data_IF_149013019643
#
_entry.id   IF_149013019643
#
_cell.length_a   1.000
_cell.length_b   1.000
_cell.length_c   1.000
_cell.angle_alpha   90.00
_cell.angle_beta   90.00
_cell.angle_gamma   90.00
#
_symmetry.space_group_name_H-M   'P 1'
#
loop_
_entity.id
_entity.type
_entity.pdbx_description
1 polymer ?
#
# COMPACT_ATOMS: atom_id res chain seq x y z
N UNK A 1 15.50 -5.34 -14.17
CA UNK A 1 15.63 -6.25 -12.80
C UNK A 1 16.34 -5.06 -11.99
N UNK A 2 15.27 -3.86 -11.17
CA UNK A 2 15.78 -3.07 -10.44
C UNK A 2 14.85 -2.83 -9.62
N UNK A 3 13.45 -3.36 -9.34
CA UNK A 3 12.85 -3.45 -8.39
C UNK A 3 12.39 -3.77 -7.27
N UNK A 4 12.59 -3.66 -6.05
CA UNK A 4 12.27 -5.09 -5.34
C UNK A 4 10.99 -4.60 -4.56
N UNK A 5 10.19 -6.03 -4.35
CA UNK A 5 8.96 -5.87 -4.39
C UNK A 5 8.49 -7.04 -3.20
N UNK A 6 8.22 -6.50 -1.71
CA UNK A 6 7.59 -7.45 -0.73
C UNK A 6 6.37 -7.82 -0.47
N UNK A 7 5.73 -8.86 -0.97
CA UNK A 7 4.12 -8.99 -0.57
C UNK A 7 4.00 -8.84 0.90
N UNK A 8 4.51 -9.31 1.81
CA UNK A 8 4.21 -9.13 3.60
C UNK A 8 3.97 -7.94 3.93
N UNK A 9 4.54 -6.39 3.60
CA UNK A 9 4.33 -5.47 3.50
C UNK A 9 3.04 -5.25 2.85
N UNK A 10 2.25 -5.31 1.88
CA UNK A 10 1.50 -4.98 1.01
C UNK A 10 0.02 -6.12 1.84
N UNK A 11 0.22 -7.20 1.69
CA UNK A 11 -0.75 -8.38 2.50
C UNK A 11 -0.53 -8.28 4.20
N UNK A 12 0.26 -8.44 4.89
CA UNK A 12 -0.18 -8.43 6.14
C UNK A 12 0.13 -7.46 6.77
N UNK A 13 0.75 -6.13 6.09
CA UNK A 13 1.02 -4.86 7.03
C UNK A 13 -0.36 -4.10 6.38
N UNK A 14 -0.61 -3.99 5.22
CA UNK A 14 -1.44 -3.10 4.79
C UNK A 14 -2.40 -3.70 4.45
N UNK A 15 -2.77 -5.26 4.42
CA UNK A 15 -3.77 -5.55 4.90
C UNK A 15 -4.59 -5.69 3.21
N UNK A 16 -4.37 -5.20 1.99
CA UNK A 16 -4.21 -5.44 0.57
C UNK A 16 -4.99 -7.10 0.00
N UNK A 17 -6.44 -6.72 -0.13
CA UNK A 17 -6.72 -8.23 -0.77
C UNK A 17 -5.70 -8.68 -2.16
N UNK A 18 -5.76 -9.88 -2.30
CA UNK A 18 -4.88 -10.22 -3.42
C UNK A 18 -5.60 -9.71 -4.60
N UNK A 19 -6.86 -9.56 -4.86
CA UNK A 19 -7.58 -9.35 -5.67
C UNK A 19 -7.08 -8.02 -6.52
N UNK A 20 -6.94 -7.36 -5.72
CA UNK A 20 -6.84 -5.60 -5.90
C UNK A 20 -5.72 -5.76 -6.95
N UNK A 21 -4.31 -6.80 -7.22
CA UNK A 21 -3.21 -6.98 -7.95
C UNK A 21 -3.77 -7.87 -8.58
N UNK A 22 -3.84 -8.45 -8.66
CA UNK A 22 -4.02 -9.74 -9.49
C UNK A 22 -5.31 -10.47 -9.91
N UNK A 23 -6.58 -9.59 -9.56
CA UNK A 23 -7.60 -9.63 -10.38
C UNK A 23 -8.42 -10.89 -9.38
N UNK A 24 -9.42 -11.71 -9.73
CA UNK A 24 -9.87 -12.19 -9.66
C UNK A 24 -9.18 -14.16 -9.66
N UNK A 25 -8.44 -14.09 -9.18
CA UNK A 25 -7.58 -15.22 -9.53
C UNK A 25 -8.44 -17.01 -9.19
N UNK A 26 -9.29 -17.13 -9.00
CA UNK A 26 -10.26 -17.94 -8.14
C UNK A 26 -11.52 -17.78 -9.12
N UNK A 27 -11.36 -16.95 -9.82
CA UNK A 27 -12.19 -17.40 -11.65
C UNK A 27 -11.46 -17.64 -12.67
N UNK A 28 -10.47 -17.96 -12.55
CA UNK A 28 -9.61 -17.15 -13.70
C UNK A 28 -8.79 -19.30 -13.78
N UNK A 29 -9.52 -19.85 -15.32
CA UNK A 29 -9.36 -21.32 -15.73
C UNK A 29 -8.18 -20.99 -15.86
N UNK A 30 -6.93 -20.21 -16.75
CA UNK A 30 -5.57 -19.99 -16.45
C UNK A 30 -4.94 -18.57 -16.72
N UNK A 31 -4.01 -18.43 -15.43
CA UNK A 31 -3.22 -17.44 -14.67
C UNK A 31 -3.49 -15.86 -15.97
N UNK A 32 -3.73 -14.76 -15.67
CA UNK A 32 -3.47 -13.77 -16.56
C UNK A 32 -3.20 -12.45 -15.53
N UNK A 33 -2.60 -11.78 -16.79
CA UNK A 33 -1.39 -10.21 -16.10
C UNK A 33 -3.32 -9.59 -15.96
N UNK A 34 -3.88 -9.48 -14.66
CA UNK A 34 -4.51 -8.36 -13.77
C UNK A 34 -4.53 -7.08 -14.70
N UNK A 35 -3.02 -6.62 -13.42
CA UNK A 35 -2.81 -5.66 -13.37
C UNK A 35 -1.61 -5.20 -14.19
N UNK A 36 -1.26 -3.78 -14.72
CA UNK A 36 -0.45 -3.69 -15.00
C UNK A 36 1.11 -3.76 -14.50
N UNK A 37 0.86 -3.50 -13.32
CA UNK A 37 1.92 -3.45 -12.67
C UNK A 37 3.21 -2.79 -13.15
N UNK A 38 2.72 -1.75 -13.76
CA UNK A 38 3.91 -0.83 -13.96
C UNK A 38 4.23 0.34 -12.87
N UNK A 39 5.55 1.49 -12.99
CA UNK A 39 5.91 1.98 -12.20
C UNK A 39 4.64 2.99 -11.60
N UNK A 40 3.87 3.55 -12.73
CA UNK A 40 2.67 4.45 -12.73
C UNK A 40 1.72 4.00 -11.66
N UNK A 41 1.42 2.44 -11.94
CA UNK A 41 0.27 1.76 -11.43
C UNK A 41 0.68 2.18 -10.04
N UNK A 42 2.25 1.57 -9.49
CA UNK A 42 2.66 1.60 -8.15
C UNK A 42 2.30 2.94 -7.32
N UNK A 43 2.83 3.53 -8.10
CA UNK A 43 2.72 5.51 -7.26
C UNK A 43 1.30 5.64 -7.42
N UNK A 44 0.03 5.17 -7.92
CA UNK A 44 -0.88 5.71 -8.15
C UNK A 44 -1.55 4.95 -6.72
N UNK A 45 -1.44 3.71 -6.74
CA UNK A 45 -1.71 2.75 -5.66
C UNK A 45 -1.17 3.39 -4.43
N UNK A 46 -0.30 3.97 -3.94
CA UNK A 46 0.01 4.50 -2.80
C UNK A 46 -0.30 5.80 -2.94
N UNK A 47 -0.43 6.55 -3.80
CA UNK A 47 -1.41 8.03 -3.23
C UNK A 47 -2.64 8.06 -3.51
N UNK A 48 -3.33 6.90 -3.40
CA UNK A 48 -4.54 6.52 -3.12
C UNK A 48 -5.14 5.12 -1.83
N UNK A 49 -4.18 4.73 -1.75
CA UNK A 49 -4.37 3.86 -0.33
C UNK A 49 -4.12 4.29 0.86
N UNK A 50 -5.20 4.49 1.40
CA UNK A 50 -5.22 5.26 3.17
C UNK A 50 -4.34 3.94 3.96
N UNK A 51 -3.30 4.70 4.61
CA UNK A 51 -3.22 3.50 5.91
C UNK A 51 -4.23 3.22 6.95
N UNK A 52 -4.36 2.10 6.85
CA UNK A 52 -5.14 1.50 8.01
C UNK A 52 -4.43 1.73 9.57
N UNK A 53 -4.40 2.95 10.32
CA UNK A 53 -3.54 2.80 11.85
C UNK A 53 -4.38 2.46 13.12
N UNK A 54 -5.74 2.39 12.88
CA UNK A 54 -6.73 1.56 13.66
C UNK A 54 -6.37 -0.28 13.85
N UNK A 55 -6.67 -0.73 14.85
CA UNK A 55 -6.41 -1.84 15.13
C UNK A 55 -4.48 -2.37 14.71
N UNK A 56 -3.83 -1.40 14.48
CA UNK A 56 -2.48 -2.47 13.09
C UNK A 56 -1.04 -1.89 14.31
N UNK A 57 -0.78 -3.01 15.40
CA UNK A 57 0.29 -2.36 15.99
C UNK A 57 1.33 -2.10 15.06
N UNK A 58 1.81 -2.19 13.70
CA UNK A 58 2.92 -2.24 12.64
C UNK A 58 2.86 -0.59 12.61
N UNK A 59 1.82 0.30 12.77
CA UNK A 59 1.58 1.59 12.67
C UNK A 59 1.59 2.76 14.01
N UNK A 60 1.79 1.78 15.25
CA UNK A 60 2.15 2.21 16.23
C UNK A 60 3.31 3.55 16.65
N UNK A 61 4.11 3.40 15.62
CA UNK A 61 5.09 4.10 15.54
C UNK A 61 4.87 5.63 15.02
N UNK A 62 3.75 5.87 14.51
CA UNK A 62 2.99 6.85 13.61
C UNK A 62 2.03 7.85 14.39
N UNK A 63 2.40 7.95 15.73
CA UNK A 63 1.76 9.07 16.90
C UNK A 63 1.27 10.16 16.07
N UNK A 64 2.05 10.73 15.33
CA UNK A 64 1.73 12.16 14.79
C UNK A 64 0.61 11.71 14.31
N UNK A 65 0.86 11.32 13.11
CA UNK A 65 -0.46 10.83 12.19
C UNK A 65 -1.60 10.72 12.85
N UNK A 66 -1.63 9.58 13.62
CA UNK A 66 -2.71 9.25 14.47
C UNK A 66 -3.55 10.41 15.52
N UNK A 67 -2.60 11.28 16.08
CA UNK A 67 -3.46 12.50 16.75
C UNK A 67 -3.40 13.58 15.73
N UNK A 68 -3.16 13.73 14.60
CA UNK A 68 -3.67 15.22 13.64
C UNK A 68 -5.04 14.07 12.69
N UNK A 69 -5.25 13.12 12.99
CA UNK A 69 -6.54 12.44 12.38
C UNK A 69 -7.43 12.20 13.58
N UNK A 70 -7.18 12.50 14.55
CA UNK A 70 -8.11 12.87 15.74
C UNK A 70 -8.68 13.87 16.28
N UNK A 71 -7.47 14.97 15.98
CA UNK A 71 -7.74 16.54 15.92
C UNK A 71 -8.73 17.51 14.82
N UNK A 72 -8.60 16.03 13.59
CA UNK A 72 -9.01 16.62 12.63
C UNK A 72 -8.24 17.38 11.82
N UNK A 73 -7.02 17.64 11.96
CA UNK A 73 -6.24 18.41 11.35
C UNK A 73 -5.61 18.08 9.89
N UNK A 74 -6.24 16.93 9.72
CA UNK A 74 -6.12 16.00 8.29
C UNK A 74 -7.10 14.74 8.62
N UNK A 75 -7.53 14.52 7.43
CA UNK A 75 -8.32 13.59 6.79
C UNK A 75 -8.48 11.91 6.99
N UNK A 76 -7.13 12.14 6.57
CA UNK A 76 -6.99 10.55 5.87
C UNK A 76 -5.17 10.93 5.69
N UNK A 77 -4.64 9.64 6.10
CA UNK A 77 -2.88 9.34 5.57
C UNK A 77 -3.12 8.30 4.56
N UNK A 78 -1.66 8.30 3.70
CA UNK A 78 -1.80 7.41 2.49
C UNK A 78 -0.40 6.86 2.89
N UNK A 79 -0.39 5.60 1.60
CA UNK A 79 0.57 5.13 1.83
C UNK A 79 1.91 6.20 1.29
N UNK A 80 1.79 7.34 0.28
CA UNK A 80 2.34 8.32 0.15
C UNK A 80 2.90 8.98 1.16
N UNK A 81 2.24 9.85 2.08
CA UNK A 81 2.39 10.67 3.41
C UNK A 81 3.42 9.60 4.42
N UNK A 82 3.60 8.28 4.43
CA UNK A 82 4.75 7.20 5.35
C UNK A 82 5.66 7.53 4.61
N UNK A 83 6.33 7.69 3.37
CA UNK A 83 7.43 7.52 2.77
C UNK A 83 7.34 5.98 1.67
N UNK A 84 6.26 6.04 1.38
CA UNK A 84 6.27 4.81 0.50
C UNK A 84 6.63 5.39 -1.09
N UNK A 85 6.71 6.61 -1.67
CA UNK A 85 7.05 7.11 -2.74
C UNK A 85 8.96 7.35 -2.65
N UNK A 86 9.23 7.08 -1.61
CA UNK A 86 10.94 7.26 -1.74
C UNK A 86 11.59 6.17 -2.44
N UNK A 87 12.48 6.83 -3.24
CA UNK A 87 12.93 6.06 -4.37
C UNK A 87 13.59 4.60 -4.39
N UNK A 88 14.49 4.47 -2.97
CA UNK A 88 15.28 3.65 -2.32
C UNK A 88 14.75 2.48 -1.64
N UNK A 89 12.83 2.61 -1.43
CA UNK A 89 12.04 1.97 -0.79
C UNK A 89 11.89 0.43 -1.72
N UNK A 90 11.76 0.59 -3.47
CA UNK A 90 11.92 0.64 -4.57
C UNK A 90 12.32 -0.12 -5.22
N UNK A 91 13.52 0.81 -5.12
CA UNK A 91 14.78 0.59 -6.08
C UNK A 91 15.83 0.90 -5.54
N UNK A 92 17.04 -0.25 -5.59
CA UNK A 92 18.22 -0.22 -4.93
C UNK A 92 19.33 0.68 -6.07
#
# INVERSE_FOLDING_TARGET
DHVYFNHAQHVTVGKVECQTCHGKVEEMEVVQQYSPLSMGWCVNCHRQTEVQFKDNEYYEAYQHYQKDLEEGNIDKVTVEDIGGLECQKCHY
#
